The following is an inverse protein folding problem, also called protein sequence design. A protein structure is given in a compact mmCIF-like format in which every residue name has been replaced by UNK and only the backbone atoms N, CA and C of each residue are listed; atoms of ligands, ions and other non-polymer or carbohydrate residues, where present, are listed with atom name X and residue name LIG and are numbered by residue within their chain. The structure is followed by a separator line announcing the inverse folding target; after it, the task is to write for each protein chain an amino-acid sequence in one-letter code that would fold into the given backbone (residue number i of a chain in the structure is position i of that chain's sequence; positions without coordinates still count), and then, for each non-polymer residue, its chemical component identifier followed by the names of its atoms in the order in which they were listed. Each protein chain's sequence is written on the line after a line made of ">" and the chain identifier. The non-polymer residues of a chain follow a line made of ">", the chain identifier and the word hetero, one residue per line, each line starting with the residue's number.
data_IF_877573786939
#
_entry.id   IF_877573786939
#
_cell.length_a   1.000
_cell.length_b   1.000
_cell.length_c   1.000
_cell.angle_alpha   90.00
_cell.angle_beta   90.00
_cell.angle_gamma   90.00
#
_symmetry.space_group_name_H-M   'P 1'
#
loop_
_entity.id
_entity.type
_entity.pdbx_description
1 polymer ?
#
# COMPACT_ATOMS: atom_id res chain seq x y z
N UNK A 1 -38.21 -112.45 152.77
CA UNK A 1 -37.89 -110.38 152.93
C UNK A 1 -36.66 -110.69 152.70
N UNK A 2 -35.52 -111.96 153.38
CA UNK A 2 -33.84 -111.33 152.55
C UNK A 2 -33.47 -111.89 151.67
N UNK A 3 -34.13 -112.46 150.82
CA UNK A 3 -33.45 -112.87 149.53
C UNK A 3 -34.00 -112.01 148.58
N UNK A 4 -35.18 -111.48 148.51
CA UNK A 4 -35.63 -110.43 147.33
C UNK A 4 -34.85 -108.96 147.76
N UNK A 5 -34.46 -108.76 149.06
CA UNK A 5 -33.93 -107.83 149.41
C UNK A 5 -32.76 -107.62 148.78
N UNK A 6 -31.71 -108.26 148.70
CA UNK A 6 -30.56 -109.14 148.33
C UNK A 6 -30.53 -108.97 146.68
N UNK A 7 -31.58 -109.16 145.80
CA UNK A 7 -31.44 -109.54 144.72
C UNK A 7 -31.89 -108.10 144.25
N UNK A 8 -32.51 -107.49 144.66
CA UNK A 8 -33.04 -105.84 144.15
C UNK A 8 -31.75 -104.58 144.40
N UNK A 9 -30.89 -105.71 145.80
CA UNK A 9 -29.59 -104.77 146.12
C UNK A 9 -28.60 -104.56 145.18
N UNK A 10 -28.62 -106.18 144.68
CA UNK A 10 -27.71 -106.50 143.30
C UNK A 10 -28.28 -105.43 142.14
N UNK A 11 -29.19 -105.77 141.68
CA UNK A 11 -29.63 -104.67 140.62
C UNK A 11 -29.62 -103.53 140.86
N UNK A 12 -29.96 -103.45 141.55
CA UNK A 12 -29.65 -101.71 142.49
C UNK A 12 -27.95 -100.79 142.26
N UNK A 13 -27.22 -102.01 142.39
CA UNK A 13 -25.71 -101.90 142.43
C UNK A 13 -24.88 -102.37 140.89
N UNK A 14 -25.51 -102.96 140.20
CA UNK A 14 -25.67 -103.07 138.54
C UNK A 14 -26.14 -101.67 138.18
N UNK A 15 -27.42 -101.50 138.34
CA UNK A 15 -27.62 -99.49 137.73
C UNK A 15 -26.77 -98.76 138.09
N UNK A 16 -26.49 -98.47 139.20
CA UNK A 16 -25.48 -97.85 140.06
C UNK A 16 -24.29 -97.43 139.53
N UNK A 17 -23.57 -98.60 138.96
CA UNK A 17 -22.22 -98.97 138.42
C UNK A 17 -22.50 -98.27 136.81
N UNK A 18 -23.83 -99.07 135.70
CA UNK A 18 -24.11 -98.37 134.81
C UNK A 18 -24.20 -97.10 134.99
N UNK A 19 -24.87 -96.15 135.85
CA UNK A 19 -25.03 -94.89 135.61
C UNK A 19 -23.93 -94.39 135.77
N UNK A 20 -22.81 -94.82 136.64
CA UNK A 20 -21.36 -94.19 137.16
C UNK A 20 -20.56 -94.17 135.86
N UNK A 21 -20.96 -95.50 134.93
CA UNK A 21 -20.15 -95.41 133.88
C UNK A 21 -20.35 -94.87 132.29
N UNK A 22 -21.92 -94.11 132.27
CA UNK A 22 -22.84 -93.64 131.20
C UNK A 22 -22.18 -91.90 131.69
N UNK A 23 -22.17 -91.71 133.07
CA UNK A 23 -21.59 -90.47 133.62
C UNK A 23 -20.55 -90.35 133.46
N UNK A 24 -19.45 -91.16 133.38
CA UNK A 24 -18.20 -90.95 132.89
C UNK A 24 -18.00 -90.77 131.30
N UNK A 25 -18.77 -91.30 130.85
CA UNK A 25 -18.71 -91.10 129.42
C UNK A 25 -19.28 -89.37 129.06
N UNK A 26 -20.32 -89.45 129.51
CA UNK A 26 -21.04 -87.65 129.04
C UNK A 26 -20.17 -87.20 129.74
N UNK A 27 -19.40 -87.17 130.77
CA UNK A 27 -18.26 -86.23 130.98
C UNK A 27 -17.34 -86.20 130.14
N UNK A 28 -16.70 -87.03 129.74
CA UNK A 28 -15.74 -86.91 128.78
C UNK A 28 -16.00 -86.50 127.45
N UNK A 29 -17.37 -87.03 127.01
CA UNK A 29 -17.90 -86.13 126.06
C UNK A 29 -18.23 -85.07 125.87
N UNK A 30 -19.02 -84.09 127.04
CA UNK A 30 -18.89 -83.28 127.09
C UNK A 30 -17.70 -81.97 127.73
N UNK A 31 -16.29 -82.68 127.86
CA UNK A 31 -15.06 -82.52 128.24
C UNK A 31 -14.77 -81.89 126.76
N UNK A 32 -14.81 -82.77 125.97
CA UNK A 32 -14.35 -83.06 124.25
C UNK A 32 -14.91 -82.16 123.33
N UNK A 33 -16.51 -81.78 123.71
CA UNK A 33 -17.02 -80.86 123.55
C UNK A 33 -17.02 -79.44 123.41
N UNK A 34 -16.54 -79.07 125.19
CA UNK A 34 -16.01 -77.80 125.43
C UNK A 34 -14.77 -78.00 124.81
N UNK A 35 -13.60 -78.54 124.69
CA UNK A 35 -12.86 -78.23 124.12
C UNK A 35 -12.66 -77.95 122.22
N UNK A 36 -13.82 -78.78 121.57
CA UNK A 36 -14.24 -78.30 120.03
C UNK A 36 -14.69 -76.94 120.12
N UNK A 37 -15.21 -76.32 121.08
CA UNK A 37 -16.10 -75.55 121.45
C UNK A 37 -15.17 -74.36 121.77
N UNK A 38 -14.05 -74.49 122.36
CA UNK A 38 -13.08 -73.47 122.63
C UNK A 38 -12.07 -73.32 121.36
N UNK A 39 -12.01 -74.28 120.76
CA UNK A 39 -11.16 -74.44 119.68
C UNK A 39 -12.13 -73.47 118.10
N UNK A 40 -13.44 -73.27 118.36
CA UNK A 40 -14.15 -73.08 116.71
C UNK A 40 -14.15 -71.34 117.46
N UNK A 41 -14.26 -71.28 118.84
CA UNK A 41 -14.08 -70.12 119.11
C UNK A 41 -12.89 -69.33 119.08
N UNK A 42 -12.06 -69.87 119.31
CA UNK A 42 -10.74 -68.97 118.88
C UNK A 42 -10.34 -69.00 117.31
N UNK A 43 -10.59 -70.27 116.64
CA UNK A 43 -10.66 -69.55 114.72
C UNK A 43 -11.87 -69.05 114.23
N UNK A 44 -12.61 -68.92 115.07
CA UNK A 44 -13.69 -67.76 114.43
C UNK A 44 -13.10 -65.99 114.75
N UNK A 45 -12.77 -66.07 116.58
CA UNK A 45 -11.75 -64.98 115.96
C UNK A 45 -10.47 -64.85 115.62
N UNK A 46 -9.79 -65.44 115.23
CA UNK A 46 -8.62 -65.14 114.00
C UNK A 46 -9.40 -65.10 112.92
N UNK A 47 -10.64 -65.31 112.15
CA UNK A 47 -11.32 -65.26 110.84
C UNK A 47 -11.74 -63.60 111.18
N UNK A 48 -12.39 -63.21 112.43
CA UNK A 48 -13.04 -61.88 112.26
C UNK A 48 -11.73 -60.97 111.99
N UNK A 49 -10.05 -61.20 113.05
CA UNK A 49 -9.53 -60.38 112.70
C UNK A 49 -8.83 -60.12 111.28
N UNK A 50 -8.73 -61.64 110.28
CA UNK A 50 -8.70 -61.52 109.17
C UNK A 50 -9.39 -60.93 108.17
N UNK A 51 -10.55 -61.20 108.70
CA UNK A 51 -11.80 -59.83 108.04
C UNK A 51 -11.32 -58.30 108.22
N UNK A 52 -11.11 -58.26 109.20
CA UNK A 52 -10.63 -56.90 109.47
C UNK A 52 -9.49 -56.27 108.61
N UNK A 53 -8.39 -56.93 108.81
CA UNK A 53 -7.42 -57.09 108.33
C UNK A 53 -7.09 -56.87 106.89
N UNK A 54 -8.52 -57.74 106.17
CA UNK A 54 -8.79 -57.43 104.38
C UNK A 54 -9.11 -56.36 104.07
N UNK A 55 -10.43 -55.98 105.19
CA UNK A 55 -11.06 -54.89 105.08
C UNK A 55 -10.24 -53.15 105.17
N UNK A 56 -9.62 -53.35 105.71
CA UNK A 56 -8.63 -52.17 106.31
C UNK A 56 -7.41 -52.32 104.85
N UNK A 57 -6.69 -53.13 104.65
CA UNK A 57 -5.67 -53.25 103.32
C UNK A 57 -6.98 -52.88 102.15
N UNK A 58 -7.85 -53.64 102.28
CA UNK A 58 -8.66 -52.82 100.63
C UNK A 58 -9.58 -51.49 100.87
N UNK A 59 -9.54 -50.83 102.07
CA UNK A 59 -9.65 -49.68 102.44
C UNK A 59 -8.44 -48.71 102.25
N UNK A 60 -7.21 -48.96 102.67
CA UNK A 60 -6.17 -48.14 102.44
C UNK A 60 -6.03 -48.47 100.93
N UNK A 61 -5.77 -49.75 100.53
CA UNK A 61 -5.30 -49.46 98.93
C UNK A 61 -6.48 -48.38 98.45
N UNK A 62 -7.80 -48.33 98.19
CA UNK A 62 -8.62 -47.42 97.54
C UNK A 62 -8.05 -46.44 98.26
N UNK A 63 -8.00 -45.88 99.37
CA UNK A 63 -7.65 -44.56 99.77
C UNK A 63 -6.36 -43.97 99.15
N UNK A 64 -5.91 -44.98 98.70
CA UNK A 64 -4.05 -44.77 98.08
C UNK A 64 -4.39 -44.10 96.96
N UNK A 65 -5.28 -45.36 96.15
CA UNK A 65 -5.95 -45.24 94.37
C UNK A 65 -6.26 -43.53 94.35
N UNK A 66 -7.49 -43.27 95.22
CA UNK A 66 -7.89 -42.25 95.32
C UNK A 66 -6.93 -41.14 95.41
N UNK A 67 -6.32 -41.29 96.05
CA UNK A 67 -5.08 -39.95 96.50
C UNK A 67 -3.97 -40.03 95.33
N UNK A 68 -3.76 -41.00 94.71
CA UNK A 68 -2.98 -40.67 93.42
C UNK A 68 -3.84 -40.28 92.10
N UNK A 69 -5.05 -40.89 92.19
CA UNK A 69 -5.72 -40.15 90.97
C UNK A 69 -6.01 -38.86 91.36
N UNK A 70 -6.28 -38.39 92.35
CA UNK A 70 -6.33 -36.95 92.47
C UNK A 70 -5.48 -36.24 92.23
N UNK A 71 -4.22 -36.38 92.84
CA UNK A 71 -2.47 -35.98 92.44
C UNK A 71 -2.33 -35.67 91.02
N UNK A 72 -2.61 -37.22 90.47
CA UNK A 72 -2.40 -37.07 88.74
C UNK A 72 -3.58 -35.98 88.12
N UNK A 73 -4.90 -35.75 88.68
CA UNK A 73 -5.95 -35.12 87.79
C UNK A 73 -4.88 -33.38 88.47
N UNK A 74 -4.41 -33.22 89.41
CA UNK A 74 -4.43 -31.83 90.00
C UNK A 74 -2.97 -31.50 88.56
N UNK A 75 -2.13 -32.46 88.75
CA UNK A 75 -0.81 -32.34 88.12
C UNK A 75 -1.31 -32.11 86.43
N UNK A 76 -2.55 -32.81 85.94
CA UNK A 76 -2.68 -32.60 84.98
C UNK A 76 -3.31 -31.29 84.44
N UNK A 77 -4.55 -30.68 85.35
CA UNK A 77 -4.68 -29.20 85.11
C UNK A 77 -4.07 -27.98 85.31
N UNK A 78 -2.67 -28.73 86.20
CA UNK A 78 -1.44 -27.56 86.29
C UNK A 78 -0.76 -27.32 84.72
N UNK A 79 -0.58 -28.89 84.18
CA UNK A 79 0.08 -28.67 82.61
C UNK A 79 -0.68 -28.07 81.63
N UNK A 80 -2.23 -28.54 81.92
CA UNK A 80 -3.21 -27.70 80.56
C UNK A 80 -3.48 -26.12 80.75
N UNK A 81 -2.89 -25.58 81.98
CA UNK A 81 -2.94 -24.43 82.42
C UNK A 81 -1.25 -23.16 81.67
N UNK A 82 -0.16 -24.29 82.06
CA UNK A 82 1.01 -24.24 81.70
C UNK A 82 0.90 -24.24 80.42
N UNK A 83 0.87 -25.04 79.65
CA UNK A 83 0.33 -25.23 78.36
C UNK A 83 -0.62 -23.98 77.73
N UNK A 84 -1.39 -24.25 78.40
CA UNK A 84 -1.91 -22.47 77.40
C UNK A 84 -1.55 -20.88 77.73
N UNK A 85 -0.61 -20.72 78.98
CA UNK A 85 0.24 -19.79 79.23
C UNK A 85 1.35 -20.08 78.05
N UNK A 86 1.93 -20.83 77.60
CA UNK A 86 3.08 -20.81 76.96
C UNK A 86 2.62 -20.50 75.35
N UNK A 87 1.07 -20.82 74.71
CA UNK A 87 0.41 -20.54 73.29
C UNK A 87 0.32 -19.00 73.71
N UNK A 88 -0.22 -18.25 74.57
CA UNK A 88 -0.25 -16.64 75.23
C UNK A 88 0.99 -15.95 74.62
N UNK A 89 2.02 -16.03 75.51
CA UNK A 89 3.57 -15.97 75.24
C UNK A 89 4.24 -16.23 74.10
N UNK A 90 4.14 -17.05 73.16
CA UNK A 90 4.18 -17.48 72.16
C UNK A 90 3.24 -16.58 71.03
N UNK A 91 2.07 -16.12 71.06
CA UNK A 91 1.29 -15.61 70.28
C UNK A 91 1.92 -13.75 70.37
N UNK A 92 2.17 -14.03 71.83
CA UNK A 92 2.98 -12.30 72.19
C UNK A 92 4.34 -12.01 71.70
N UNK A 93 4.90 -12.98 71.49
CA UNK A 93 6.24 -12.54 71.04
C UNK A 93 6.45 -12.48 69.48
N UNK A 94 5.59 -13.20 68.32
CA UNK A 94 4.76 -13.06 67.34
C UNK A 94 4.54 -11.98 67.11
N UNK A 95 3.55 -11.58 67.71
CA UNK A 95 3.18 -9.91 67.63
C UNK A 95 4.11 -8.66 67.56
N UNK A 96 5.28 -9.06 68.79
CA UNK A 96 6.58 -8.38 68.91
C UNK A 96 7.35 -8.46 67.74
N UNK A 97 7.34 -9.51 67.33
CA UNK A 97 8.10 -9.65 66.18
C UNK A 97 7.36 -8.82 64.87
N UNK A 98 6.32 -9.26 64.76
CA UNK A 98 5.47 -8.05 63.50
C UNK A 98 6.02 -6.60 63.98
N UNK A 99 5.89 -6.22 65.01
CA UNK A 99 6.24 -4.46 65.37
C UNK A 99 7.58 -4.52 65.18
N UNK A 100 8.63 -5.34 65.26
CA UNK A 100 10.03 -5.01 64.97
C UNK A 100 10.37 -4.86 63.58
N UNK A 101 9.59 -5.99 62.84
CA UNK A 101 9.63 -6.12 61.55
C UNK A 101 9.10 -4.32 60.82
N UNK A 102 7.88 -3.97 61.20
CA UNK A 102 7.84 -2.98 60.77
C UNK A 102 8.67 -1.31 61.15
N UNK A 103 8.90 -1.63 62.56
CA UNK A 103 10.09 -0.13 63.46
C UNK A 103 11.49 -0.53 62.07
N UNK A 104 11.80 -1.92 61.73
CA UNK A 104 12.78 -1.73 60.69
C UNK A 104 12.47 -1.21 59.77
N UNK A 105 11.18 -1.42 58.90
CA UNK A 105 11.00 -0.75 57.98
C UNK A 105 11.00 0.68 58.61
N UNK A 106 10.13 1.29 59.00
CA UNK A 106 10.40 2.67 59.67
C UNK A 106 11.76 2.88 59.47
N UNK A 107 12.60 2.55 60.14
CA UNK A 107 13.76 3.14 60.14
C UNK A 107 14.84 3.30 58.77
N UNK A 108 14.25 2.37 57.72
CA UNK A 108 14.71 1.97 56.51
C UNK A 108 14.44 3.08 55.93
N UNK A 109 12.77 3.26 55.65
CA UNK A 109 12.30 4.70 55.37
C UNK A 109 12.69 5.79 55.49
N UNK A 110 13.04 6.38 56.91
CA UNK A 110 13.42 7.39 57.49
C UNK A 110 15.12 7.58 57.15
N UNK A 111 15.59 6.50 57.16
CA UNK A 111 17.27 6.88 56.57
C UNK A 111 16.65 7.25 54.90
N UNK A 112 16.32 6.75 54.46
CA UNK A 112 16.06 7.05 52.67
C UNK A 112 15.98 8.75 52.75
N UNK A 113 14.50 8.51 53.59
CA UNK A 113 14.10 10.17 53.26
C UNK A 113 15.00 11.07 53.74
N UNK A 114 15.94 10.87 54.95
CA UNK A 114 16.82 11.91 55.18
C UNK A 114 18.21 12.25 54.13
N UNK A 115 18.58 13.59 54.42
CA UNK A 115 19.30 14.20 53.04
C UNK A 115 20.31 13.25 52.95
N UNK A 116 21.16 13.25 51.49
CA UNK A 116 22.01 12.72 50.93
C UNK A 116 23.58 12.80 52.25
N UNK A 117 23.45 14.06 52.12
CA UNK A 117 24.66 14.89 53.61
C UNK A 117 24.94 14.25 54.60
N UNK A 118 23.95 13.86 55.03
CA UNK A 118 23.84 12.92 56.58
C UNK A 118 23.49 11.90 56.30
N UNK A 119 23.08 10.92 55.18
CA UNK A 119 22.97 9.82 55.48
C UNK A 119 24.76 9.32 55.07
N UNK A 120 25.42 9.62 53.82
CA UNK A 120 26.95 9.89 53.95
C UNK A 120 28.40 10.25 55.54
N UNK A 121 27.51 11.04 56.21
CA UNK A 121 28.02 11.18 57.39
C UNK A 121 27.73 9.89 58.39
N UNK A 122 26.70 9.33 58.37
CA UNK A 122 26.34 8.11 59.18
C UNK A 122 26.83 7.13 58.79
N UNK A 123 26.98 6.51 57.54
CA UNK A 123 28.03 5.78 56.51
C UNK A 123 29.26 5.58 56.94
N UNK A 124 29.71 6.68 57.11
CA UNK A 124 31.44 7.03 57.37
C UNK A 124 31.85 6.67 59.17
N UNK A 125 30.91 7.67 60.00
CA UNK A 125 30.22 7.16 61.36
C UNK A 125 30.48 5.61 61.51
N UNK A 126 29.48 4.86 61.06
CA UNK A 126 29.16 3.52 60.96
C UNK A 126 31.26 2.72 60.67
N UNK A 127 31.48 3.36 59.08
CA UNK A 127 32.95 2.59 59.49
C UNK A 127 33.96 2.62 60.17
N UNK A 128 33.93 4.09 60.60
CA UNK A 128 35.09 4.42 61.84
C UNK A 128 34.59 3.87 63.35
N UNK A 129 33.23 3.13 63.48
CA UNK A 129 32.96 2.24 64.45
C UNK A 129 33.41 0.81 64.27
N UNK A 130 33.49 0.51 63.10
CA UNK A 130 33.88 -1.24 63.07
C UNK A 130 35.27 -0.75 63.08
N UNK A 131 36.01 0.40 62.85
CA UNK A 131 37.20 0.03 62.77
C UNK A 131 38.17 0.17 63.99
N UNK A 132 37.62 1.24 64.94
CA UNK A 132 37.75 1.46 66.25
C UNK A 132 37.35 -0.28 67.56
N UNK A 133 36.64 -0.74 67.10
CA UNK A 133 35.86 -1.72 67.71
C UNK A 133 36.31 -3.73 67.29
N UNK A 134 37.18 -3.12 66.26
CA UNK A 134 38.42 -4.37 65.34
C UNK A 134 39.51 -4.08 66.16
N UNK A 135 39.91 -2.89 66.75
CA UNK A 135 41.41 -3.10 67.53
C UNK A 135 41.29 -2.93 69.45
N UNK A 136 39.90 -2.94 69.13
CA UNK A 136 39.19 -3.26 71.01
C UNK A 136 38.87 -4.67 71.85
N UNK A 137 38.68 -5.08 70.42
CA UNK A 137 38.26 -6.89 69.95
C UNK A 137 38.99 -7.73 70.31
N UNK A 138 40.73 -6.89 69.99
CA UNK A 138 41.58 -8.17 70.39
C UNK A 138 41.77 -8.32 71.94
N UNK A 139 41.38 -6.97 72.57
CA UNK A 139 42.37 -7.29 74.00
C UNK A 139 40.90 -7.80 75.13
N UNK A 140 39.22 -7.74 74.78
CA UNK A 140 38.43 -7.86 75.38
C UNK A 140 38.22 -9.47 75.30
N UNK A 141 38.42 -9.77 74.26
CA UNK A 141 38.69 -11.93 74.53
C UNK A 141 38.86 -12.85 74.81
N UNK A 142 40.01 -12.08 76.39
CA UNK A 142 40.54 -12.77 77.30
C UNK A 142 39.49 -12.83 78.49
N UNK A 143 38.83 -11.67 78.43
CA UNK A 143 38.51 -11.54 80.09
C UNK A 143 37.01 -11.96 79.88
N UNK A 144 36.45 -12.76 78.76
CA UNK A 144 34.74 -13.16 79.19
C UNK A 144 34.51 -14.61 78.94
N UNK A 145 35.82 -14.99 78.81
CA UNK A 145 35.83 -16.24 78.66
C UNK A 145 35.90 -17.29 80.39
N UNK A 146 36.07 -15.74 81.53
CA UNK A 146 36.45 -16.58 82.44
C UNK A 146 35.15 -16.04 83.11
N UNK A 147 34.05 -15.63 83.70
CA UNK A 147 32.81 -14.97 83.86
C UNK A 147 31.31 -16.09 83.47
N UNK A 148 31.28 -16.47 83.03
CA UNK A 148 30.07 -17.36 82.41
C UNK A 148 29.90 -18.91 82.55
N UNK A 149 29.24 -19.11 83.30
CA UNK A 149 28.96 -21.11 83.54
C UNK A 149 28.59 -22.02 82.24
N UNK A 150 29.53 -22.79 81.98
CA UNK A 150 29.56 -23.42 80.54
C UNK A 150 27.99 -23.86 80.66
N UNK A 151 26.59 -23.69 80.94
CA UNK A 151 25.35 -24.44 81.31
C UNK A 151 24.37 -23.04 80.31
N UNK A 152 25.10 -22.11 79.63
CA UNK A 152 24.24 -21.22 78.82
C UNK A 152 24.30 -21.50 77.36
N UNK A 153 24.18 -22.56 77.02
CA UNK A 153 24.11 -23.41 75.40
C UNK A 153 22.86 -22.44 74.93
N UNK A 154 22.33 -21.11 75.00
CA UNK A 154 21.16 -20.34 74.20
C UNK A 154 21.07 -19.18 74.14
N UNK A 155 22.49 -18.42 74.69
CA UNK A 155 22.94 -16.88 74.65
C UNK A 155 23.68 -16.97 72.85
N UNK A 156 22.83 -16.97 72.12
CA UNK A 156 23.27 -16.49 70.90
C UNK A 156 23.93 -15.39 70.64
N UNK A 157 25.19 -14.98 69.98
CA UNK A 157 25.55 -13.70 69.80
C UNK A 157 24.70 -12.31 70.43
N UNK A 158 23.24 -12.28 69.98
CA UNK A 158 22.62 -11.31 69.81
C UNK A 158 22.86 -10.46 70.67
N UNK A 159 22.67 -10.91 72.42
CA UNK A 159 22.20 -10.17 73.25
C UNK A 159 24.10 -9.01 73.98
N UNK A 160 24.19 -9.42 73.14
CA UNK A 160 25.87 -8.44 72.86
C UNK A 160 25.55 -6.68 71.90
N UNK A 161 24.31 -7.08 71.26
CA UNK A 161 23.81 -5.75 70.31
C UNK A 161 22.55 -4.91 71.01
N UNK A 162 21.85 -5.39 71.87
CA UNK A 162 20.79 -4.67 72.59
C UNK A 162 21.78 -3.73 73.16
N UNK A 163 22.29 -3.66 73.61
CA UNK A 163 23.49 -2.55 74.42
C UNK A 163 24.10 -1.30 73.56
N UNK A 164 24.05 -1.57 71.90
CA UNK A 164 25.02 -0.33 71.49
C UNK A 164 23.49 0.61 70.90
N UNK A 165 23.85 1.85 71.29
CA UNK A 165 23.49 3.07 70.59
C UNK A 165 21.85 3.28 70.32
N UNK A 166 21.31 4.18 71.08
CA UNK A 166 19.99 4.63 70.60
C UNK A 166 19.82 5.49 69.37
N UNK A 167 19.15 4.89 68.37
CA UNK A 167 19.71 5.39 66.84
C UNK A 167 19.51 6.95 66.32
N UNK A 168 20.91 7.51 66.07
CA UNK A 168 20.45 8.93 66.00
C UNK A 168 19.61 8.95 64.43
N UNK A 169 18.56 9.46 64.86
CA UNK A 169 17.62 10.36 63.90
C UNK A 169 17.78 11.47 63.26
N UNK A 170 17.57 11.34 61.90
CA UNK A 170 17.84 13.10 61.17
C UNK A 170 16.12 13.86 61.62
N UNK A 171 14.84 13.14 61.22
CA UNK A 171 13.96 13.97 62.02
C UNK A 171 13.57 13.64 63.47
N UNK A 172 13.43 14.55 63.83
CA UNK A 172 13.45 14.88 65.42
C UNK A 172 11.68 15.17 65.39
N UNK A 173 11.05 15.74 64.58
CA UNK A 173 9.69 15.90 65.04
C UNK A 173 8.92 15.14 63.65
N UNK A 174 7.89 14.25 63.87
CA UNK A 174 7.03 13.63 62.80
C UNK A 174 6.14 14.70 61.93
N UNK A 175 6.03 16.08 62.19
CA UNK A 175 5.68 16.79 61.12
C UNK A 175 7.03 17.40 60.33
N UNK A 176 8.04 17.10 59.93
CA UNK A 176 8.92 17.38 59.32
C UNK A 176 9.17 16.52 58.48
N UNK A 177 8.70 14.96 58.75
CA UNK A 177 8.14 14.02 57.65
C UNK A 177 7.19 14.08 56.69
N UNK A 178 5.84 14.88 57.38
CA UNK A 178 4.57 14.83 56.58
C UNK A 178 4.77 16.24 55.68
N UNK A 179 5.80 16.79 56.33
CA UNK A 179 6.47 18.75 55.49
C UNK A 179 7.28 18.37 54.05
N UNK A 180 7.54 17.13 54.32
CA UNK A 180 8.56 16.55 53.38
C UNK A 180 8.07 16.02 52.23
N UNK A 181 6.99 14.95 52.56
CA UNK A 181 6.49 13.99 51.60
C UNK A 181 5.44 14.80 51.35
N UNK A 182 4.75 16.15 51.97
CA UNK A 182 3.84 17.26 51.16
C UNK A 182 4.73 17.93 49.76
N UNK A 183 5.54 18.37 50.54
CA UNK A 183 6.34 18.95 49.38
C UNK A 183 7.13 17.94 48.18
N UNK A 184 7.70 16.55 48.27
CA UNK A 184 7.90 15.85 47.12
C UNK A 184 6.59 15.57 47.01
N UNK A 185 5.62 15.31 47.10
CA UNK A 185 4.38 15.00 45.85
C UNK A 185 3.67 16.14 45.26
N UNK A 186 4.09 17.57 46.19
CA UNK A 186 3.69 18.95 45.22
C UNK A 186 4.69 18.86 44.07
N UNK A 187 5.89 19.03 44.08
CA UNK A 187 7.28 18.60 43.50
C UNK A 187 6.65 17.43 42.30
N UNK A 188 6.38 16.24 42.75
CA UNK A 188 6.00 15.25 41.41
C UNK A 188 5.07 15.58 40.82
N UNK A 189 3.72 16.48 41.38
CA UNK A 189 2.89 16.53 40.97
C UNK A 189 2.88 18.14 39.39
N UNK A 190 3.94 18.59 40.20
CA UNK A 190 4.03 20.35 39.42
C UNK A 190 5.40 19.24 38.17
N UNK A 191 5.85 18.11 38.53
CA UNK A 191 6.93 17.54 37.21
C UNK A 191 5.77 16.81 35.98
N UNK A 192 5.03 16.25 36.94
CA UNK A 192 3.83 15.55 35.65
C UNK A 192 3.25 16.47 34.68
N UNK A 193 3.12 17.45 35.55
CA UNK A 193 1.99 18.59 35.11
C UNK A 193 2.75 19.03 33.64
N UNK A 194 4.20 19.71 34.09
CA UNK A 194 4.94 20.05 33.02
C UNK A 194 5.44 19.18 31.92
N UNK A 195 5.81 17.61 32.33
CA UNK A 195 6.03 16.85 31.44
C UNK A 195 4.61 16.68 30.05
N UNK A 196 3.36 16.73 30.99
CA UNK A 196 2.00 16.22 30.17
C UNK A 196 2.28 17.87 29.09
N UNK A 197 1.58 18.83 29.49
CA UNK A 197 1.99 20.19 28.74
C UNK A 197 3.39 20.11 28.03
N UNK A 198 4.67 19.63 28.18
CA UNK A 198 5.24 19.64 26.97
C UNK A 198 4.72 18.63 25.87
N UNK A 199 4.48 17.45 25.79
CA UNK A 199 3.89 16.76 25.81
C UNK A 199 2.90 16.50 24.00
N UNK A 200 2.00 17.43 25.68
CA UNK A 200 0.97 18.52 24.08
C UNK A 200 1.53 19.24 23.05
N UNK A 201 2.50 20.18 23.61
CA UNK A 201 3.38 20.97 22.70
C UNK A 201 4.10 20.43 21.52
N UNK A 202 4.82 19.16 22.29
CA UNK A 202 5.40 18.81 20.86
C UNK A 202 4.34 17.29 20.21
N UNK A 203 3.27 17.31 20.46
CA UNK A 203 2.22 16.86 19.40
C UNK A 203 1.89 17.69 18.40
N UNK A 204 1.68 18.89 19.01
CA UNK A 204 1.30 20.23 18.07
C UNK A 204 1.70 20.24 17.43
N UNK A 205 3.21 20.43 17.78
CA UNK A 205 4.91 20.65 16.55
C UNK A 205 4.53 19.72 15.96
N UNK A 206 4.42 18.23 16.24
CA UNK A 206 4.66 17.24 14.83
C UNK A 206 3.63 17.43 13.84
N UNK A 207 2.46 17.80 14.53
CA UNK A 207 0.83 17.90 13.87
C UNK A 207 1.36 19.21 12.37
N UNK A 208 1.79 20.08 13.24
CA UNK A 208 2.23 20.94 12.15
C UNK A 208 3.34 21.01 11.50
N UNK A 209 4.35 19.97 11.71
CA UNK A 209 5.52 19.45 10.38
C UNK A 209 4.95 18.96 9.83
N UNK A 210 4.04 17.72 10.22
CA UNK A 210 3.24 16.55 9.43
C UNK A 210 2.57 17.78 8.23
N UNK A 211 1.61 18.55 8.38
CA UNK A 211 0.78 19.26 7.65
C UNK A 211 1.88 20.41 6.71
N UNK A 212 2.96 20.57 6.73
CA UNK A 212 3.73 21.45 6.46
C UNK A 212 4.59 20.44 5.52
N UNK A 213 5.15 19.07 5.86
CA UNK A 213 5.91 18.22 4.87
C UNK A 213 4.42 18.16 3.66
N UNK A 214 3.58 17.47 3.97
CA UNK A 214 2.46 17.45 2.67
C UNK A 214 2.10 18.18 2.22
N UNK A 215 2.35 19.92 2.51
CA UNK A 215 2.32 21.26 1.59
C UNK A 215 3.40 20.97 0.43
N UNK A 216 4.95 20.75 1.35
CA UNK A 216 5.73 21.19 0.63
C UNK A 216 5.89 19.68 -0.44
N UNK A 217 5.30 18.55 -0.14
CA UNK A 217 5.17 17.22 -1.27
C UNK A 217 4.20 17.98 -2.37
N UNK A 218 3.44 18.28 -1.90
CA UNK A 218 1.79 18.53 -3.16
C UNK A 218 2.56 19.75 -3.73
N UNK A 219 3.49 20.57 -3.34
CA UNK A 219 3.95 21.76 -4.12
C UNK A 219 5.35 21.35 -5.33
N UNK A 220 6.30 20.49 -4.21
CA UNK A 220 7.12 19.06 -5.25
C UNK A 220 6.34 18.54 -6.33
N UNK A 221 5.59 17.88 -6.49
CA UNK A 221 4.59 17.17 -7.04
C UNK A 221 3.91 17.93 -8.51
N UNK A 222 3.82 19.35 -7.66
CA UNK A 222 3.09 20.26 -8.52
C UNK A 222 4.46 21.05 -9.68
N UNK A 223 5.86 21.16 -9.13
CA UNK A 223 6.97 21.64 -9.80
C UNK A 223 7.24 21.40 -10.51
N UNK A 224 7.49 19.67 -10.19
CA UNK A 224 8.21 18.57 -11.39
C UNK A 224 7.24 18.18 -12.46
N UNK A 225 5.50 18.44 -12.61
CA UNK A 225 5.21 18.38 -13.29
C UNK A 225 5.07 20.01 -14.28
N UNK A 226 4.83 21.19 -13.59
CA UNK A 226 5.71 22.15 -14.33
C UNK A 226 7.02 21.79 -14.97
N UNK A 227 7.95 21.57 -15.00
CA UNK A 227 9.27 21.23 -15.46
C UNK A 227 8.75 20.15 -15.90
N UNK A 228 8.46 19.40 -16.47
CA UNK A 228 8.02 18.06 -17.84
C UNK A 228 7.39 18.49 -18.88
N UNK A 229 6.18 19.79 -18.69
CA UNK A 229 5.54 20.53 -19.76
C UNK A 229 6.61 21.14 -20.28
N UNK A 230 7.31 22.01 -19.50
CA UNK A 230 8.49 22.71 -19.62
C UNK A 230 9.29 22.24 -21.02
N UNK A 231 10.25 20.92 -20.75
CA UNK A 231 10.65 20.21 -21.20
C UNK A 231 10.11 20.02 -22.01
N UNK A 232 9.13 19.16 -22.44
CA UNK A 232 7.96 18.57 -23.62
C UNK A 232 8.20 19.79 -24.49
N UNK A 233 7.43 21.13 -24.20
CA UNK A 233 7.49 22.39 -24.79
C UNK A 233 8.74 22.68 -24.86
N UNK A 234 9.96 22.71 -25.05
CA UNK A 234 11.52 22.97 -24.88
C UNK A 234 11.78 21.83 -26.59
N UNK A 235 11.41 20.74 -26.44
CA UNK A 235 11.74 19.28 -27.22
C UNK A 235 10.93 19.98 -28.47
N UNK A 236 9.21 19.88 -28.60
CA UNK A 236 8.60 20.54 -29.21
C UNK A 236 9.06 21.86 -30.26
N UNK A 237 10.12 22.24 -29.52
CA UNK A 237 10.51 23.69 -30.60
C UNK A 237 11.96 23.23 -30.94
N UNK A 238 12.91 22.83 -30.19
CA UNK A 238 13.88 22.06 -30.48
C UNK A 238 13.51 21.31 -31.86
N UNK A 239 12.57 20.71 -32.14
CA UNK A 239 12.20 19.79 -33.00
C UNK A 239 12.19 21.04 -34.60
N UNK A 240 11.29 21.95 -34.25
CA UNK A 240 10.48 23.21 -34.96
C UNK A 240 12.23 23.48 -35.66
N UNK A 241 13.05 24.26 -34.62
CA UNK A 241 14.42 24.59 -35.23
C UNK A 241 15.09 23.61 -35.73
N UNK A 242 15.12 22.48 -35.86
CA UNK A 242 15.79 21.78 -36.67
C UNK A 242 15.28 21.44 -37.88
N UNK A 243 14.08 21.33 -37.93
CA UNK A 243 12.98 21.63 -39.39
C UNK A 243 13.73 22.40 -40.00
N UNK A 244 12.95 23.74 -39.32
CA UNK A 244 13.65 25.31 -40.09
C UNK A 244 14.82 25.13 -40.13
N UNK A 245 15.97 24.48 -39.74
CA UNK A 245 17.40 25.08 -40.11
C UNK A 245 17.68 23.91 -41.68
N UNK A 246 16.61 22.69 -41.36
CA UNK A 246 16.90 22.40 -42.32
C UNK A 246 16.10 22.76 -43.62
N UNK A 247 14.99 23.71 -43.68
CA UNK A 247 14.47 23.96 -44.84
C UNK A 247 15.13 25.39 -45.42
N UNK A 248 15.88 25.88 -44.43
CA UNK A 248 16.83 26.99 -44.53
C UNK A 248 17.44 26.72 -45.69
N UNK A 249 17.83 25.51 -44.88
CA UNK A 249 19.31 24.70 -45.60
C UNK A 249 18.75 24.40 -47.20
N UNK A 250 18.13 23.75 -47.07
CA UNK A 250 17.62 23.16 -48.75
C UNK A 250 17.37 24.72 -49.73
N UNK A 251 16.64 25.58 -49.01
CA UNK A 251 16.12 26.82 -49.80
C UNK A 251 17.80 27.54 -49.87
N UNK A 252 18.62 27.80 -49.66
CA UNK A 252 20.17 27.65 -49.61
C UNK A 252 20.92 26.82 -50.83
N UNK A 253 20.28 25.93 -50.74
CA UNK A 253 21.21 24.97 -51.59
C UNK A 253 20.35 24.79 -53.33
N UNK A 254 18.85 25.57 -53.11
CA UNK A 254 18.50 25.39 -54.06
C UNK A 254 18.62 26.55 -55.14
N UNK A 255 19.57 26.96 -56.03
CA UNK A 255 19.88 28.11 -56.60
C UNK A 255 18.41 29.18 -57.12
N UNK A 256 18.10 29.88 -55.59
CA UNK A 256 17.30 30.70 -56.38
C UNK A 256 17.51 31.60 -57.35
N UNK A 257 18.83 31.83 -57.74
CA UNK A 257 18.71 33.11 -58.74
C UNK A 257 18.44 32.21 -60.44
N UNK A 258 18.74 30.61 -60.03
CA UNK A 258 18.06 30.13 -61.33
C UNK A 258 16.26 30.16 -61.37
N UNK A 259 15.87 30.69 -60.47
CA UNK A 259 14.44 30.42 -60.26
C UNK A 259 13.93 32.51 -60.16
N UNK A 260 14.75 33.06 -60.03
CA UNK A 260 14.66 34.55 -59.78
C UNK A 260 14.94 35.27 -61.72
N UNK A 261 15.82 34.30 -61.98
CA UNK A 261 16.14 34.44 -63.83
C UNK A 261 15.36 33.80 -64.78
N UNK A 262 14.41 32.98 -63.67
CA UNK A 262 13.36 32.44 -64.53
C UNK A 262 12.20 33.09 -64.99
N UNK A 263 11.43 34.07 -63.41
CA UNK A 263 10.69 34.83 -63.14
C UNK A 263 10.78 35.60 -64.21
N UNK A 264 11.84 36.36 -63.83
CA UNK A 264 12.52 37.89 -64.57
C UNK A 264 12.43 37.37 -66.56
N UNK A 265 12.67 36.04 -66.91
CA UNK A 265 12.65 35.77 -68.13
C UNK A 265 11.39 35.66 -68.56
N UNK A 266 10.14 35.05 -67.85
CA UNK A 266 9.15 35.19 -68.13
C UNK A 266 7.81 36.38 -67.89
N UNK A 267 8.72 37.40 -67.16
CA UNK A 267 8.00 38.86 -67.13
C UNK A 267 8.83 39.10 -68.20
N UNK A 268 9.49 39.41 -68.88
CA UNK A 268 9.75 40.07 -70.09
C UNK A 268 8.88 39.33 -71.29
N UNK A 269 8.73 38.27 -71.27
CA UNK A 269 8.01 37.68 -72.31
C UNK A 269 6.34 37.66 -72.26
N UNK A 270 5.99 37.83 -70.67
CA UNK A 270 4.56 38.72 -70.73
C UNK A 270 4.80 40.16 -71.34
N UNK A 271 5.64 40.54 -70.57
CA UNK A 271 5.67 41.80 -71.03
C UNK A 271 5.26 42.23 -72.79
N UNK A 272 6.16 41.86 -73.59
CA UNK A 272 6.31 41.59 -74.81
C UNK A 272 5.00 40.73 -75.45
N UNK A 273 4.31 39.86 -74.57
CA UNK A 273 2.78 39.78 -75.50
C UNK A 273 2.18 40.25 -75.31
N UNK A 274 1.43 40.93 -74.05
CA UNK A 274 1.01 42.40 -73.21
C UNK A 274 0.71 43.41 -74.88
N UNK A 275 2.29 44.38 -74.47
CA UNK A 275 2.39 44.96 -75.80
C UNK A 275 2.07 44.70 -77.07
N UNK A 276 2.10 43.81 -77.54
CA UNK A 276 1.46 43.25 -78.93
C UNK A 276 0.20 42.78 -79.22
N UNK A 277 -0.79 42.77 -77.63
CA UNK A 277 -1.86 42.66 -78.03
C UNK A 277 -2.93 43.21 -77.56
N UNK A 278 -2.58 44.08 -76.46
CA UNK A 278 -3.35 44.82 -75.31
C UNK A 278 -3.15 46.31 -75.68
N UNK A 279 -1.66 47.04 -75.88
CA UNK A 279 -1.49 48.09 -75.45
C UNK A 279 0.36 48.41 -75.77
N UNK A 280 0.66 49.10 -76.72
CA UNK A 280 1.61 49.90 -77.32
C UNK A 280 2.54 50.57 -75.85
N UNK A 281 1.50 50.97 -75.33
CA UNK A 281 2.15 52.38 -74.15
C UNK A 281 2.72 51.30 -72.92
N UNK A 282 3.75 52.02 -72.18
CA UNK A 282 4.81 51.43 -71.38
C UNK A 282 3.87 51.93 -70.27
N UNK A 283 2.55 51.01 -69.29
CA UNK A 283 2.34 51.44 -68.06
C UNK A 283 3.07 50.42 -67.00
N UNK A 284 3.20 50.86 -66.05
CA UNK A 284 4.43 50.16 -65.04
C UNK A 284 3.33 49.56 -64.32
N UNK A 285 2.64 48.70 -65.13
CA UNK A 285 1.86 47.37 -64.60
C UNK A 285 3.30 46.09 -63.71
N UNK A 286 2.65 45.41 -62.89
CA UNK A 286 3.30 44.07 -62.45
C UNK A 286 3.48 43.33 -63.65
N UNK A 287 3.70 41.63 -63.46
CA UNK A 287 3.88 40.53 -64.25
C UNK A 287 2.41 40.00 -64.45
N UNK A 288 1.66 39.78 -63.27
CA UNK A 288 0.67 39.29 -62.68
C UNK A 288 -0.83 39.97 -63.57
N UNK A 289 -1.31 41.41 -62.97
CA UNK A 289 -1.21 42.23 -64.00
C UNK A 289 -1.20 42.67 -65.13
N UNK A 290 -0.31 42.32 -66.10
CA UNK A 290 -0.17 42.39 -67.56
C UNK A 290 -1.21 41.01 -68.05
N UNK A 291 -0.74 39.80 -67.08
CA UNK A 291 -1.32 38.50 -67.66
C UNK A 291 -3.39 38.78 -67.27
N UNK A 292 -3.40 39.56 -66.62
CA UNK A 292 -4.80 39.58 -66.34
C UNK A 292 -5.21 40.30 -67.14
N UNK A 293 -4.73 41.34 -67.74
CA UNK A 293 -5.21 41.92 -68.98
C UNK A 293 -5.11 41.21 -70.16
N UNK A 294 -4.33 40.62 -70.62
CA UNK A 294 -3.79 39.83 -71.47
C UNK A 294 -5.54 38.99 -71.63
N UNK A 295 -5.58 38.20 -70.48
CA UNK A 295 -6.69 37.40 -70.12
C UNK A 295 -7.99 37.53 -70.85
N UNK A 296 -8.20 39.01 -69.71
CA UNK A 296 -9.44 40.26 -70.01
C UNK A 296 -9.98 40.70 -71.63
N UNK A 297 -8.55 40.91 -72.34
CA UNK A 297 -8.42 41.35 -73.83
C UNK A 297 -8.94 39.77 -75.17
N UNK A 298 -8.01 38.60 -74.69
CA UNK A 298 -9.19 37.81 -75.41
C UNK A 298 -10.10 37.27 -74.83
N UNK A 299 -10.80 37.41 -73.32
CA UNK A 299 -12.27 37.19 -73.62
C UNK A 299 -13.23 38.05 -74.35
N UNK A 300 -12.84 39.32 -74.17
CA UNK A 300 -13.36 40.37 -75.23
C UNK A 300 -13.53 39.78 -76.69
N UNK A 301 -12.03 39.71 -77.08
CA UNK A 301 -11.99 39.22 -78.24
C UNK A 301 -12.76 37.76 -79.06
N UNK A 302 -13.28 36.50 -77.91
CA UNK A 302 -14.24 35.26 -77.80
C UNK A 302 -15.26 35.86 -77.71
N UNK A 303 -15.96 37.16 -77.32
CA UNK A 303 -17.17 37.41 -77.15
C UNK A 303 -17.89 38.01 -78.51
N UNK A 304 -16.89 38.96 -78.91
CA UNK A 304 -17.24 39.55 -80.42
C UNK A 304 -17.29 39.05 -81.67
N UNK A 305 -16.45 37.55 -81.29
CA UNK A 305 -16.48 36.38 -81.88
C UNK A 305 -18.24 35.85 -81.99
N UNK A 306 -18.23 35.28 -80.95
CA UNK A 306 -19.01 34.66 -80.74
C UNK A 306 -20.69 35.61 -80.89
N UNK A 307 -20.99 36.87 -80.68
CA UNK A 307 -21.95 38.15 -80.80
C UNK A 307 -22.04 38.08 -82.11
N UNK A 308 -21.25 37.16 -83.55
CA UNK A 308 -21.66 37.40 -84.90
C UNK A 308 -22.73 37.09 -85.09
N UNK A 309 -23.90 37.70 -85.49
CA UNK A 309 -25.03 37.21 -86.40
C UNK A 309 -24.85 35.96 -87.24
N UNK A 310 -25.56 34.69 -87.14
CA UNK A 310 -25.44 33.76 -87.95
C UNK A 310 -25.64 34.04 -89.43
N UNK A 311 -26.70 34.79 -89.49
CA UNK A 311 -26.90 35.16 -91.20
C UNK A 311 -25.93 36.02 -91.74
N UNK A 312 -25.30 36.94 -90.79
CA UNK A 312 -24.39 37.84 -91.68
C UNK A 312 -23.23 36.73 -92.04
N UNK A 313 -22.84 36.25 -91.03
CA UNK A 313 -21.73 35.06 -91.72
C UNK A 313 -22.39 33.74 -92.82
N UNK A 314 -23.21 33.32 -92.85
CA UNK A 314 -23.44 32.91 -93.79
C UNK A 314 -23.97 33.76 -95.04
N UNK A 315 -24.01 35.40 -95.14
CA UNK A 315 -23.97 36.06 -96.37
C UNK A 315 -22.69 36.12 -96.62
N UNK A 316 -21.22 36.58 -95.39
CA UNK A 316 -20.31 36.73 -96.00
C UNK A 316 -19.42 35.07 -96.54
N UNK A 317 -20.06 33.94 -95.64
CA UNK A 317 -19.22 32.83 -96.63
C UNK A 317 -20.08 32.86 -97.93
N UNK A 318 -21.27 32.90 -98.49
CA UNK A 318 -22.34 32.72 -100.00
C UNK A 318 -21.46 34.05 -100.37
N UNK A 319 -20.74 35.34 -100.18
CA UNK A 319 -20.22 36.35 -100.90
C UNK A 319 -18.82 35.79 -101.38
N UNK A 320 -17.92 35.22 -100.36
CA UNK A 320 -16.79 34.55 -100.16
C UNK A 320 -16.64 33.53 -101.05
N UNK A 321 -17.80 32.53 -101.08
CA UNK A 321 -17.31 31.88 -102.12
C UNK A 321 -18.37 31.97 -103.52
N UNK A 322 -19.03 32.94 -103.66
CA UNK A 322 -19.56 33.91 -104.95
C UNK A 322 -18.12 34.19 -105.50
N UNK A 323 -17.25 34.94 -104.82
CA UNK A 323 -16.14 35.80 -105.23
C UNK A 323 -15.27 34.41 -106.15
N UNK A 324 -15.15 33.58 -105.14
CA UNK A 324 -13.90 32.72 -105.22
C UNK A 324 -14.47 31.69 -106.68
N UNK A 325 -15.77 31.59 -107.02
CA UNK A 325 -15.87 30.78 -108.26
C UNK A 325 -16.36 31.54 -109.11
N UNK A 326 -16.25 33.07 -109.17
CA UNK A 326 -16.16 34.09 -109.99
C UNK A 326 -14.99 34.22 -110.01
N UNK A 327 -14.00 34.25 -109.47
CA UNK A 327 -12.55 34.27 -109.71
C UNK A 327 -12.08 32.94 -110.84
N UNK A 328 -12.74 31.60 -110.44
CA UNK A 328 -12.35 30.76 -111.25
C UNK A 328 -12.68 30.61 -112.22
N UNK A 329 -13.83 31.51 -112.70
CA UNK A 329 -14.54 31.20 -113.68
C UNK A 329 -13.85 32.09 -114.81
N UNK A 330 -13.61 33.65 -114.55
CA UNK A 330 -12.45 34.55 -115.04
C UNK A 330 -11.76 34.07 -115.25
N UNK A 331 -10.62 33.53 -114.78
CA UNK A 331 -9.40 32.84 -115.01
C UNK A 331 -9.81 31.53 -115.85
N UNK A 332 -10.64 30.93 -116.36
CA UNK A 332 -10.74 30.00 -117.08
C UNK A 332 -11.30 30.65 -118.44
N UNK A 333 -12.11 31.95 -118.62
CA UNK A 333 -12.06 32.55 -119.59
C UNK A 333 -10.69 32.85 -119.75
N UNK A 334 -10.16 33.93 -119.50
CA UNK A 334 -8.99 34.38 -119.98
C UNK A 334 -8.43 33.18 -120.46
N UNK A 335 -7.77 31.98 -119.86
CA UNK A 335 -7.57 30.53 -120.46
C UNK A 335 -7.62 30.61 -121.90
N UNK A 336 -9.20 30.22 -122.21
CA UNK A 336 -10.30 30.47 -123.38
C UNK A 336 -9.46 30.86 -124.27
N UNK A 337 -9.57 32.21 -124.28
CA UNK A 337 -9.61 33.71 -125.00
C UNK A 337 -7.67 33.71 -125.15
N UNK A 338 -7.24 33.49 -124.34
CA UNK A 338 -5.34 33.03 -124.69
C UNK A 338 -5.19 31.43 -125.79
N UNK A 339 -6.04 30.96 -125.31
CA UNK A 339 -5.71 29.68 -126.34
C UNK A 339 -6.29 29.72 -127.79
N UNK A 340 -7.68 30.93 -127.71
CA UNK A 340 -7.75 31.36 -129.22
C UNK A 340 -7.20 32.32 -130.08
N UNK A 341 -6.85 33.45 -129.05
CA UNK A 341 -5.58 34.37 -129.30
C UNK A 341 -4.38 33.91 -129.97
N UNK A 342 -4.14 32.94 -129.07
CA UNK A 342 -2.82 31.85 -129.39
C UNK A 342 -3.10 31.10 -130.86
N UNK A 343 -3.70 30.36 -130.74
CA UNK A 343 -4.81 29.82 -132.38
C UNK A 343 -5.04 30.50 -133.31
N UNK A 344 -5.71 31.84 -133.26
CA UNK A 344 -5.44 32.44 -134.12
C UNK A 344 -4.11 33.31 -134.60
N UNK A 345 -3.38 34.02 -133.70
CA UNK A 345 -1.58 33.91 -134.12
C UNK A 345 -1.15 32.72 -134.59
N UNK A 346 -1.17 30.89 -134.63
CA UNK A 346 -0.46 29.89 -135.13
C UNK A 346 -1.26 30.09 -136.82
N UNK A 347 -2.39 30.27 -137.20
CA UNK A 347 -3.12 30.28 -138.24
C UNK A 347 -2.51 31.29 -138.96
N UNK A 348 -2.30 32.54 -139.22
CA UNK A 348 -1.76 33.73 -139.26
C UNK A 348 -0.43 33.72 -139.65
N UNK A 349 0.42 33.02 -138.72
CA UNK A 349 2.02 33.04 -138.74
C UNK A 349 2.15 31.69 -139.54
N UNK A 350 0.88 30.60 -139.64
CA UNK A 350 1.06 29.40 -140.80
C UNK A 350 0.96 29.91 -142.36
N UNK A 351 -0.33 31.11 -142.48
CA UNK A 351 -0.43 31.74 -143.50
C UNK A 351 0.37 32.77 -144.05
N UNK A 352 1.64 33.38 -143.65
CA UNK A 352 2.40 34.57 -143.63
C UNK A 352 3.89 33.48 -143.72
N UNK A 353 3.84 32.71 -143.18
CA UNK A 353 4.70 31.60 -143.55
C UNK A 353 5.24 31.59 -144.96
N UNK A 354 6.53 31.89 -145.58
CA UNK A 354 6.66 32.01 -146.61
C UNK A 354 7.06 30.06 -146.95
N UNK A 355 6.21 29.56 -147.91
CA UNK A 355 6.05 28.38 -148.21
C UNK A 355 7.31 27.77 -148.57
N UNK A 356 7.86 26.91 -147.70
CA UNK A 356 9.71 26.61 -147.54
C UNK A 356 9.84 25.77 -149.40
N UNK A 357 10.39 26.39 -149.81
CA UNK A 357 11.12 26.08 -151.39
C UNK A 357 11.75 24.70 -151.04
N UNK A 358 11.09 23.35 -151.28
CA UNK A 358 11.32 22.40 -151.44
C UNK A 358 12.14 22.53 -152.81
N UNK A 359 13.49 22.64 -152.64
CA UNK A 359 14.63 22.13 -153.54
C UNK A 359 14.39 21.00 -154.24
N UNK A 360 13.38 20.75 -155.03
CA UNK A 360 12.72 19.77 -156.13
C UNK A 360 14.38 19.74 -157.09
N UNK A 361 14.91 18.60 -157.72
CA UNK A 361 15.11 18.52 -158.77
C UNK A 361 14.63 19.11 -160.09
N UNK A 362 14.99 19.77 -160.98
CA UNK A 362 13.34 20.13 -162.58
C UNK A 362 13.32 19.02 -162.87
N UNK A 363 12.44 18.93 -162.57
CA UNK A 363 11.51 18.20 -163.43
C UNK A 363 11.79 18.31 -165.02
N UNK A 364 12.06 17.07 -165.83
CA UNK A 364 11.95 17.31 -167.28
C UNK A 364 10.82 16.75 -167.77
N UNK A 365 10.07 17.68 -168.48
CA UNK A 365 8.90 17.15 -169.64
C UNK A 365 8.89 15.90 -170.21
N UNK A 366 8.91 15.34 -170.08
CA UNK A 366 8.77 13.93 -170.83
C UNK A 366 6.79 14.33 -171.44
N UNK A 367 6.94 14.90 -172.87
CA UNK A 367 5.41 15.23 -173.08
C UNK A 367 4.53 16.48 -173.20
N UNK A 368 3.88 16.36 -174.55
CA UNK A 368 3.04 17.67 -174.77
C UNK A 368 1.84 16.84 -174.15
N UNK A 369 0.71 17.99 -173.43
CA UNK A 369 -0.59 17.23 -173.62
C UNK A 369 -1.01 18.02 -174.58
N UNK A 370 -1.18 17.22 -175.70
CA UNK A 370 -1.94 17.22 -176.98
C UNK A 370 -3.65 17.59 -176.45
N UNK A 371 -4.57 18.94 -176.83
CA UNK A 371 -6.02 18.80 -176.61
C UNK A 371 -6.80 17.50 -176.57
N UNK A 372 -7.27 16.79 -175.88
CA UNK A 372 -8.50 15.89 -175.65
C UNK A 372 -9.44 16.04 -175.68
N UNK A 373 -10.27 16.35 -177.01
CA UNK A 373 -11.86 16.97 -176.28
C UNK A 373 -12.31 15.40 -176.27
N UNK A 374 -13.73 15.50 -176.01
CA UNK A 374 -14.78 14.80 -176.21
C UNK A 374 -15.00 13.03 -174.78
N UNK A 375 -15.90 12.76 -174.39
CA UNK A 375 -17.46 12.97 -173.99
C UNK A 375 -18.38 12.38 -173.12
N UNK A 376 -18.70 12.72 -172.10
CA UNK A 376 -20.34 12.48 -172.01
C UNK A 376 -20.67 10.90 -171.73
N UNK A 377 -21.31 10.67 -170.83
CA UNK A 377 -22.43 10.29 -169.86
C UNK A 377 -22.21 9.91 -168.59
N UNK A 378 -23.57 9.52 -167.75
CA UNK A 378 -24.84 10.31 -167.55
C UNK A 378 -25.29 9.41 -165.95
N UNK A 379 -26.15 10.29 -165.96
CA UNK A 379 -26.92 9.39 -164.63
C UNK A 379 -26.86 9.74 -162.90
N UNK A 380 -27.54 10.53 -162.65
CA UNK A 380 -28.65 10.37 -161.65
C UNK A 380 -28.19 9.44 -160.30
N UNK A 381 -28.97 9.66 -158.72
CA UNK A 381 -30.15 10.05 -158.60
C UNK A 381 -29.74 10.92 -157.30
N UNK A 382 -30.19 11.38 -156.64
CA UNK A 382 -30.91 11.85 -155.24
C UNK A 382 -31.72 10.98 -154.43
N UNK A 383 -32.35 10.76 -152.96
CA UNK A 383 -32.79 11.55 -152.31
C UNK A 383 -33.05 12.08 -151.24
N UNK A 384 -34.31 12.57 -151.05
CA UNK A 384 -34.78 13.08 -149.39
C UNK A 384 -34.43 13.62 -148.44
N UNK A 385 -35.42 14.58 -147.59
CA UNK A 385 -36.59 14.75 -147.71
C UNK A 385 -36.66 14.56 -146.01
N UNK A 386 -37.75 15.20 -145.25
CA UNK A 386 -38.53 15.31 -143.95
C UNK A 386 -38.25 15.71 -142.85
N UNK A 387 -38.43 16.72 -142.31
CA UNK A 387 -39.91 16.85 -142.37
C UNK A 387 -40.40 16.88 -140.76
N UNK A 388 -41.16 17.52 -140.07
CA UNK A 388 -42.42 17.10 -138.43
C UNK A 388 -41.79 17.54 -137.44
N UNK A 389 -42.03 18.69 -136.79
CA UNK A 389 -42.99 19.03 -135.96
C UNK A 389 -42.67 18.83 -134.33
N UNK A 390 -42.82 19.41 -133.71
CA UNK A 390 -43.81 19.88 -132.14
C UNK A 390 -43.02 20.46 -130.79
N UNK A 391 -43.40 22.00 -131.08
CA UNK A 391 -44.84 22.66 -130.30
C UNK A 391 -44.75 22.10 -128.87
N UNK A 392 -44.55 23.04 -127.62
CA UNK A 392 -45.70 23.44 -126.61
C UNK A 392 -45.19 24.48 -125.81
N UNK A 393 -45.63 25.68 -125.84
CA UNK A 393 -46.45 26.70 -125.56
C UNK A 393 -46.30 27.16 -124.01
N UNK A 394 -46.60 28.53 -124.19
CA UNK A 394 -47.54 29.06 -122.96
C UNK A 394 -46.74 28.94 -121.72
N UNK A 395 -45.88 30.67 -120.97
CA UNK A 395 -46.81 31.39 -119.83
C UNK A 395 -46.60 31.31 -118.79
N UNK A 396 -46.56 32.17 -118.29
CA UNK A 396 -46.76 32.54 -116.67
C UNK A 396 -47.59 31.70 -115.62
N UNK A 397 -47.34 31.37 -114.53
CA UNK A 397 -47.87 31.93 -113.47
C UNK A 397 -47.35 31.53 -111.53
N UNK A 398 -47.31 32.21 -110.89
CA UNK A 398 -47.53 32.22 -109.39
C UNK A 398 -47.07 30.91 -108.92
N UNK A 399 -45.95 31.11 -108.32
CA UNK A 399 -45.74 31.46 -105.85
C UNK A 399 -44.95 32.03 -105.80
#
# INVERSE_FOLDING_TARGET
>A
MERQKAVLELSLMTKRSEIMRMDKAIAKEEAQLGQLGKIIERDNLKFEESLRENEKKSVEARTFFEQEARSKQEKTIEIKKLTAEIVTIKGEMERFEETLIDYKRYKDLLFKLSPPEWQEAQKTKALKVKISTKQDLNSRFEFYFSVCNPRCFYLTSPCLSLLQDEPELYFTNPQQLLDLVTELTEQNLSLIQNSTRVEETLEELQQSLEIARKKIQKDEEQMTLQINDMKQRIDKEKSRGTKLKLMVQLHISLNTEDQDVMLDALGEKVAEVHGSCVDERMTNLNTVEKLANIENHMSSLLESLDGIPRESLELMKKIKDSEKRTRQREEKLVEQREKQKERMRRYLERSLADSKKVNVRKLMPRCMPVAQKVKVSHVDSTPAEDEFYASLYTYDDVE
#
